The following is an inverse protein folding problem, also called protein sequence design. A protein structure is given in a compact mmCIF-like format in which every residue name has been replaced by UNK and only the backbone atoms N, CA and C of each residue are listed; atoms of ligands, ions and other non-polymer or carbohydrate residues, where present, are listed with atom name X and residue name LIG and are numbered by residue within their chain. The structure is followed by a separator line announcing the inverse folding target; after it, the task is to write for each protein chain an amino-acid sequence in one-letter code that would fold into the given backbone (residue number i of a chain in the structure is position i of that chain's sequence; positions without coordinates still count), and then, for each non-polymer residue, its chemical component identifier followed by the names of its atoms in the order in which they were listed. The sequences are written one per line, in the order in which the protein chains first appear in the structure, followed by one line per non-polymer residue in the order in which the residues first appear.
data_IF_327311326225
#
_entry.id   IF_327311326225
#
_cell.length_a   1.000
_cell.length_b   1.000
_cell.length_c   1.000
_cell.angle_alpha   90.00
_cell.angle_beta   90.00
_cell.angle_gamma   90.00
#
_symmetry.space_group_name_H-M   'P 1'
#
loop_
_entity.id
_entity.type
_entity.pdbx_description
1 polymer ?
#
# COMPACT_ATOMS: atom_id res chain seq x y z
N UNK A 1 -2.05 9.54 21.58
CA UNK A 1 -0.60 9.79 22.46
C UNK A 1 0.48 10.12 21.24
N UNK A 2 1.43 11.33 21.39
CA UNK A 2 2.26 11.95 20.16
C UNK A 2 3.24 10.69 20.06
N UNK A 3 3.43 10.16 19.12
CA UNK A 3 4.57 9.29 18.56
C UNK A 3 5.65 9.47 17.66
N UNK A 4 7.16 9.18 17.73
CA UNK A 4 7.44 9.62 16.48
C UNK A 4 8.39 8.61 15.88
N UNK A 5 8.25 8.51 14.37
CA UNK A 5 9.06 7.57 13.42
C UNK A 5 10.09 8.43 12.89
N UNK A 6 10.82 7.79 12.50
CA UNK A 6 12.16 8.14 11.54
C UNK A 6 12.05 7.34 10.72
N UNK A 7 12.26 7.89 9.16
CA UNK A 7 12.23 7.95 8.03
C UNK A 7 13.48 8.57 7.27
N UNK A 8 14.11 7.31 6.69
CA UNK A 8 15.45 7.44 6.11
C UNK A 8 16.28 9.07 7.19
N UNK A 9 16.16 8.87 8.42
CA UNK A 9 17.02 9.87 9.09
C UNK A 9 15.74 10.92 9.87
N UNK A 10 14.61 11.23 9.05
CA UNK A 10 13.91 12.04 9.51
C UNK A 10 13.33 11.56 10.06
N UNK A 11 12.70 12.34 11.31
CA UNK A 11 11.45 12.19 12.81
C UNK A 11 10.32 12.90 11.73
N UNK A 12 9.17 12.25 12.00
CA UNK A 12 7.58 12.10 11.48
C UNK A 12 7.06 12.50 12.90
N UNK A 13 6.33 13.39 13.16
CA UNK A 13 5.59 13.35 14.07
C UNK A 13 4.05 13.05 14.21
N UNK A 14 3.53 11.79 14.73
CA UNK A 14 2.15 11.54 14.45
C UNK A 14 1.21 11.52 15.94
N UNK A 15 -0.03 11.98 15.92
CA UNK A 15 -0.76 11.34 16.78
C UNK A 15 -1.51 10.62 16.90
N UNK A 16 -0.71 8.84 17.62
CA UNK A 16 -1.84 8.12 17.76
C UNK A 16 -2.89 7.95 18.59
N UNK A 17 -3.51 7.02 18.66
CA UNK A 17 -4.60 6.27 19.85
C UNK A 17 -3.87 6.25 21.65
N UNK A 18 -4.68 6.20 22.37
CA UNK A 18 -4.37 6.58 23.97
C UNK A 18 -3.39 4.87 23.83
N UNK A 19 -2.71 4.80 24.88
CA UNK A 19 -1.48 4.03 25.30
C UNK A 19 -2.25 2.69 25.30
N UNK A 20 -3.54 2.67 26.03
CA UNK A 20 -4.10 1.40 26.55
C UNK A 20 -4.91 0.57 25.19
N UNK A 21 -4.54 0.84 23.99
CA UNK A 21 -5.33 0.59 22.65
C UNK A 21 -4.04 -0.16 22.03
N UNK A 22 -2.54 -0.35 22.91
CA UNK A 22 -1.69 -0.48 22.07
C UNK A 22 -1.18 -2.04 23.09
N UNK A 23 -0.85 -3.38 22.39
CA UNK A 23 -0.38 -4.25 23.15
C UNK A 23 0.71 -5.00 22.01
N UNK A 24 1.30 -6.21 22.76
CA UNK A 24 2.20 -6.86 21.96
C UNK A 24 1.61 -8.59 21.83
N UNK A 25 1.90 -9.07 20.92
CA UNK A 25 1.12 -10.57 20.65
C UNK A 25 2.06 -11.73 21.60
N UNK A 26 1.97 -13.13 20.65
CA UNK A 26 2.34 -14.03 20.85
C UNK A 26 3.84 -14.32 20.84
N UNK A 27 4.95 -14.79 21.11
CA UNK A 27 6.52 -15.22 21.20
C UNK A 27 6.47 -16.15 19.83
N UNK A 28 5.49 -15.72 18.72
CA UNK A 28 5.50 -16.22 17.40
C UNK A 28 6.04 -15.38 16.29
N UNK A 29 6.28 -15.68 14.99
CA UNK A 29 6.46 -15.19 14.11
C UNK A 29 5.39 -15.15 13.13
N UNK A 30 5.22 -14.70 12.78
CA UNK A 30 3.45 -15.21 11.81
C UNK A 30 3.60 -15.52 10.68
N UNK A 31 4.89 -14.49 9.47
CA UNK A 31 5.22 -14.99 8.32
C UNK A 31 5.70 -16.85 8.36
N UNK A 32 6.69 -17.77 9.38
CA UNK A 32 6.75 -18.28 9.64
C UNK A 32 5.64 -18.92 9.84
N UNK A 33 4.77 -18.83 10.67
CA UNK A 33 3.53 -19.33 11.26
C UNK A 33 2.47 -19.58 10.22
N UNK A 34 2.52 -18.70 9.16
CA UNK A 34 1.75 -18.99 8.10
C UNK A 34 1.92 -18.99 6.45
N UNK A 35 3.20 -19.22 6.48
CA UNK A 35 4.36 -20.16 5.41
C UNK A 35 4.27 -19.11 4.31
N UNK A 36 4.73 -17.53 4.47
CA UNK A 36 5.06 -16.72 3.77
C UNK A 36 4.95 -16.91 2.54
N UNK A 37 4.59 -16.98 1.15
CA UNK A 37 4.87 -17.28 0.04
C UNK A 37 6.40 -16.79 -0.56
N UNK A 38 6.87 -15.27 0.18
CA UNK A 38 7.94 -14.97 -0.45
C UNK A 38 9.32 -15.60 0.40
N UNK A 39 9.22 -16.63 0.86
CA UNK A 39 10.44 -17.37 1.82
C UNK A 39 11.13 -17.86 0.74
N UNK A 40 11.09 -18.47 -0.31
CA UNK A 40 12.17 -19.27 -1.25
C UNK A 40 12.59 -17.97 -2.01
N UNK A 41 12.16 -16.54 -1.76
CA UNK A 41 12.95 -15.58 -2.83
C UNK A 41 14.28 -14.83 -1.88
N UNK A 42 15.10 -14.62 -3.30
CA UNK A 42 16.68 -14.08 -2.16
C UNK A 42 16.74 -12.87 -2.11
N UNK A 43 15.40 -12.13 -2.13
CA UNK A 43 15.32 -10.92 -1.26
C UNK A 43 14.74 -11.35 0.33
N UNK A 44 14.30 -12.09 0.77
CA UNK A 44 13.47 -12.78 1.63
C UNK A 44 13.98 -11.86 3.12
N UNK A 45 14.93 -12.19 3.16
CA UNK A 45 15.82 -11.69 4.22
C UNK A 45 15.36 -10.32 4.85
N UNK A 46 14.85 -9.12 3.17
CA UNK A 46 14.76 -8.37 4.00
C UNK A 46 13.43 -7.75 3.61
N UNK A 47 12.87 -9.07 3.12
CA UNK A 47 11.38 -9.13 3.07
C UNK A 47 10.45 -8.02 2.07
N UNK A 48 11.50 -7.82 0.98
CA UNK A 48 11.26 -6.78 0.10
C UNK A 48 12.32 -6.97 -1.40
N UNK A 49 11.73 -6.27 -2.40
CA UNK A 49 12.71 -5.79 -3.03
C UNK A 49 11.92 -5.38 -4.39
N UNK A 50 12.82 -4.39 -5.16
CA UNK A 50 12.59 -3.58 -6.33
C UNK A 50 12.78 -4.24 -7.32
N UNK A 51 12.00 -4.42 -8.76
CA UNK A 51 12.30 -5.06 -10.25
C UNK A 51 11.42 -4.06 -11.38
N UNK A 52 12.19 -4.67 -12.29
CA UNK A 52 11.95 -3.79 -13.58
C UNK A 52 10.42 -4.36 -13.58
N UNK A 53 9.37 -3.34 -14.67
CA UNK A 53 7.94 -3.66 -14.76
C UNK A 53 8.12 -4.60 -16.21
N UNK A 54 8.81 -4.63 -17.06
CA UNK A 54 9.10 -5.33 -18.27
C UNK A 54 8.02 -6.29 -18.63
N UNK A 55 8.66 -7.37 -17.26
CA UNK A 55 8.50 -8.83 -17.27
C UNK A 55 6.77 -8.65 -16.76
N UNK A 56 6.24 -7.81 -16.26
CA UNK A 56 5.05 -8.21 -15.04
C UNK A 56 3.81 -7.16 -16.00
N UNK A 57 3.97 -5.78 -16.13
CA UNK A 57 3.19 -4.87 -17.35
C UNK A 57 3.53 -4.08 -18.04
N UNK A 58 3.16 -3.08 -19.14
CA UNK A 58 3.47 -2.04 -19.59
C UNK A 58 3.41 -0.62 -18.82
N UNK A 59 4.52 0.01 -18.49
CA UNK A 59 4.23 1.29 -16.71
C UNK A 59 3.52 2.02 -18.22
N UNK A 60 3.51 2.25 -19.53
CA UNK A 60 2.71 3.55 -19.95
C UNK A 60 1.27 2.95 -20.34
N UNK A 61 0.95 2.50 -20.39
CA UNK A 61 0.10 1.54 -20.26
C UNK A 61 -1.31 1.60 -19.25
N UNK A 62 -0.29 1.25 -17.94
CA UNK A 62 -1.03 1.44 -16.48
C UNK A 62 -1.38 2.62 -16.47
N UNK A 63 -0.24 3.81 -16.93
CA UNK A 63 -0.57 5.15 -16.68
C UNK A 63 -1.65 5.79 -17.70
N UNK A 64 -1.96 5.73 -18.98
CA UNK A 64 -2.90 5.95 -19.67
C UNK A 64 -3.64 5.81 -19.10
N UNK A 65 -4.37 3.93 -18.79
CA UNK A 65 -5.43 3.91 -18.00
C UNK A 65 -6.06 4.63 -17.45
N UNK A 66 -5.16 4.91 -15.91
CA UNK A 66 -5.51 5.26 -14.87
C UNK A 66 -5.88 6.57 -15.31
N UNK A 67 -5.27 7.36 -16.40
CA UNK A 67 -5.33 8.63 -15.90
C UNK A 67 -7.19 9.18 -16.82
N UNK A 68 -6.84 8.19 -18.01
CA UNK A 68 -8.38 7.91 -18.68
C UNK A 68 -9.67 7.55 -17.61
N UNK A 69 -9.37 6.74 -16.66
CA UNK A 69 -10.05 6.63 -15.18
C UNK A 69 -10.32 7.74 -14.70
N UNK A 70 -9.76 8.55 -14.50
CA UNK A 70 -9.59 9.57 -13.20
C UNK A 70 -10.45 10.89 -13.72
N UNK A 71 -10.05 10.99 -15.41
CA UNK A 71 -10.43 12.04 -16.09
C UNK A 71 -12.42 11.65 -15.80
N UNK A 72 -12.59 10.57 -16.48
CA UNK A 72 -14.15 9.77 -16.58
C UNK A 72 -14.19 10.20 -15.26
N UNK A 73 -14.40 9.75 -13.98
CA UNK A 73 -14.35 9.67 -12.57
C UNK A 73 -15.22 11.37 -12.84
N UNK A 74 -14.03 12.11 -12.31
CA UNK A 74 -14.08 13.89 -12.34
C UNK A 74 -14.88 14.50 -13.52
N UNK A 75 -15.06 13.94 -14.67
CA UNK A 75 -16.01 14.48 -15.64
C UNK A 75 -17.32 14.24 -15.48
N UNK A 76 -18.01 12.89 -14.68
CA UNK A 76 -19.05 12.16 -14.36
C UNK A 76 -19.59 13.32 -12.78
N UNK A 77 -18.43 13.08 -11.75
CA UNK A 77 -18.67 14.11 -10.73
C UNK A 77 -19.14 15.63 -11.44
N UNK A 78 -17.79 16.53 -11.79
CA UNK A 78 -18.36 17.76 -12.17
C UNK A 78 -17.51 17.87 -13.61
N UNK A 79 -19.39 17.93 -14.53
CA UNK A 79 -18.81 18.08 -15.76
C UNK A 79 -18.01 19.59 -16.65
N UNK A 80 -18.73 20.25 -15.78
CA UNK A 80 -18.09 21.68 -15.92
C UNK A 80 -16.94 21.95 -15.62
N UNK A 81 -15.68 21.65 -15.06
CA UNK A 81 -14.46 21.42 -14.92
C UNK A 81 -13.58 21.01 -16.07
N UNK A 82 -13.23 22.11 -16.50
CA UNK A 82 -12.09 21.92 -18.04
C UNK A 82 -10.81 21.25 -17.64
N UNK A 83 -10.86 20.10 -18.20
CA UNK A 83 -9.80 19.15 -17.73
C UNK A 83 -8.59 19.07 -19.29
N UNK A 84 -9.04 20.13 -19.84
CA UNK A 84 -7.79 20.29 -21.02
C UNK A 84 -6.16 20.48 -20.08
N UNK A 85 -5.38 20.02 -20.78
CA UNK A 85 -3.87 19.48 -20.07
C UNK A 85 -4.06 18.92 -19.14
N UNK A 86 -4.69 18.04 -18.63
CA UNK A 86 -4.97 17.25 -17.38
C UNK A 86 -3.55 16.30 -17.54
N UNK A 87 -2.93 16.36 -16.36
CA UNK A 87 -2.05 14.82 -15.90
C UNK A 87 -2.37 14.22 -14.85
N UNK A 88 -1.91 13.27 -14.33
CA UNK A 88 -1.84 12.26 -12.80
C UNK A 88 -1.10 13.53 -11.94
N UNK A 89 0.00 13.63 -12.42
CA UNK A 89 0.91 14.75 -11.51
C UNK A 89 0.50 16.23 -11.02
N UNK A 90 -0.42 16.59 -11.65
CA UNK A 90 -1.74 18.15 -11.78
C UNK A 90 -2.97 17.83 -10.95
N UNK A 91 -3.40 16.47 -11.01
CA UNK A 91 -4.50 16.51 -10.41
C UNK A 91 -5.18 17.52 -9.52
N UNK A 92 -4.37 17.48 -8.44
CA UNK A 92 -4.69 18.82 -6.98
C UNK A 92 -5.14 19.85 -7.60
N UNK A 93 -4.24 20.41 -8.62
CA UNK A 93 -4.69 21.65 -9.60
C UNK A 93 -6.11 21.48 -9.93
N UNK A 94 -7.17 20.65 -10.17
CA UNK A 94 -8.29 20.48 -10.70
C UNK A 94 -9.47 19.71 -9.68
N UNK A 95 -8.81 19.34 -8.68
CA UNK A 95 -9.54 18.76 -7.82
C UNK A 95 -9.39 19.68 -6.54
N UNK A 96 -10.34 19.93 -5.78
CA UNK A 96 -10.76 20.97 -3.96
C UNK A 96 -10.65 19.29 -3.05
N UNK A 97 -10.92 19.70 -1.80
CA UNK A 97 -11.13 18.44 -0.99
C UNK A 97 -11.95 17.71 -0.96
N UNK A 98 -13.42 18.52 -1.08
CA UNK A 98 -14.42 18.06 -1.41
C UNK A 98 -14.64 16.57 -2.46
N UNK A 99 -14.38 17.32 -3.80
CA UNK A 99 -14.18 16.66 -4.78
C UNK A 99 -13.17 15.41 -4.79
N UNK A 100 -11.61 16.00 -4.08
CA UNK A 100 -10.99 14.61 -3.59
C UNK A 100 -11.58 13.48 -3.31
N UNK A 101 -12.49 13.93 -2.45
CA UNK A 101 -12.93 12.82 -1.19
C UNK A 101 -14.21 11.77 -2.47
N UNK A 102 -14.65 12.48 -3.26
CA UNK A 102 -15.63 11.73 -3.56
C UNK A 102 -14.64 10.77 -5.00
N UNK A 103 -14.04 11.53 -5.52
CA UNK A 103 -13.08 10.57 -6.81
C UNK A 103 -12.56 9.62 -5.75
N UNK A 104 -12.11 9.42 -4.71
CA UNK A 104 -11.06 8.78 -3.96
C UNK A 104 -12.24 7.69 -3.61
N UNK A 105 -13.52 7.74 -3.53
CA UNK A 105 -14.46 6.88 -2.91
C UNK A 105 -14.79 5.88 -4.08
N UNK A 106 -15.12 6.70 -5.06
CA UNK A 106 -14.98 5.94 -6.75
C UNK A 106 -13.83 5.29 -7.19
N UNK A 107 -12.51 5.39 -6.69
CA UNK A 107 -11.21 4.93 -7.26
C UNK A 107 -10.45 3.94 -6.35
N UNK A 108 -10.81 4.19 -5.26
CA UNK A 108 -10.69 3.49 -3.82
C UNK A 108 -10.84 1.74 -4.37
N UNK A 109 -11.48 1.22 -5.16
CA UNK A 109 -11.62 0.04 -5.90
C UNK A 109 -11.67 0.22 -7.53
N UNK A 110 -10.60 0.09 -8.28
CA UNK A 110 -10.59 0.24 -9.27
C UNK A 110 -10.50 -1.53 -9.78
N UNK A 111 -11.96 -2.13 -10.84
CA UNK A 111 -12.03 -2.98 -11.28
C UNK A 111 -11.44 -3.12 -12.32
N UNK A 112 -10.90 -4.18 -13.16
CA UNK A 112 -10.73 -4.41 -14.46
C UNK A 112 -11.50 -3.67 -15.72
N UNK A 113 -12.73 -3.84 -15.30
CA UNK A 113 -13.12 -2.90 -16.21
C UNK A 113 -13.57 -1.94 -16.30
N UNK A 114 -12.71 -1.09 -14.98
CA UNK A 114 -12.88 0.22 -14.92
C UNK A 114 -11.46 0.59 -15.84
N UNK A 115 -10.70 -0.16 -16.22
CA UNK A 115 -8.96 -0.06 -16.95
C UNK A 115 -8.98 -0.76 -17.76
N UNK A 116 -8.25 -0.47 -19.12
CA UNK A 116 -7.83 -1.16 -20.39
C UNK A 116 -7.04 -1.82 -20.49
N UNK A 117 -6.25 -2.65 -19.31
CA UNK A 117 -5.07 -3.48 -19.41
C UNK A 117 -5.62 -4.97 -18.68
N UNK A 118 -4.92 -5.67 -19.47
CA UNK A 118 -5.05 -7.13 -19.03
C UNK A 118 -4.61 -7.40 -17.93
N UNK A 119 -5.32 -7.07 -16.96
CA UNK A 119 -4.84 -7.69 -14.96
C UNK A 119 -4.91 -9.40 -14.87
N UNK A 120 -5.19 -10.20 -15.66
CA UNK A 120 -5.20 -11.81 -15.55
C UNK A 120 -3.87 -11.95 -16.00
N UNK A 121 -3.32 -11.03 -17.40
CA UNK A 121 -1.95 -11.24 -17.69
C UNK A 121 -0.81 -11.14 -16.84
N UNK A 122 -1.08 -9.99 -15.94
CA UNK A 122 -0.27 -9.48 -14.53
C UNK A 122 -0.42 -9.93 -13.93
N UNK A 123 -1.16 -10.66 -13.53
CA UNK A 123 -1.16 -11.56 -12.47
C UNK A 123 -0.41 -13.32 -12.29
N UNK A 124 -0.61 -13.54 -13.87
CA UNK A 124 0.26 -14.48 -13.93
C UNK A 124 1.48 -14.44 -14.50
N UNK A 125 2.01 -13.31 -14.40
CA UNK A 125 3.19 -12.83 -14.55
C UNK A 125 3.72 -13.23 -13.35
N UNK A 126 3.17 -12.34 -12.39
CA UNK A 126 3.61 -12.63 -10.79
C UNK A 126 3.71 -13.89 -10.57
N UNK A 127 2.53 -14.86 -10.61
CA UNK A 127 2.42 -15.84 -10.32
C UNK A 127 3.96 -16.71 -11.29
N UNK A 128 4.20 -16.80 -12.17
CA UNK A 128 5.27 -17.03 -12.78
C UNK A 128 6.42 -16.91 -12.14
N UNK A 129 6.85 -15.44 -11.57
CA UNK A 129 7.89 -15.36 -10.79
C UNK A 129 8.09 -15.45 -9.26
N UNK A 130 6.95 -15.59 -8.81
CA UNK A 130 6.96 -16.23 -7.45
C UNK A 130 6.62 -17.65 -7.22
N UNK A 131 6.19 -18.88 -8.43
CA UNK A 131 6.71 -20.02 -8.66
C UNK A 131 5.00 -20.55 -8.02
N UNK A 132 4.01 -19.42 -8.01
CA UNK A 132 2.27 -19.98 -6.85
C UNK A 132 1.72 -19.36 -7.80
N UNK A 133 0.68 -20.26 -7.75
CA UNK A 133 -0.83 -19.55 -8.47
C UNK A 133 -1.60 -18.83 -7.94
N UNK A 134 -1.28 -16.82 -8.15
CA UNK A 134 -2.04 -15.92 -7.87
C UNK A 134 -2.94 -15.35 -7.91
N UNK A 135 -4.09 -15.00 -7.03
CA UNK A 135 -5.50 -14.39 -7.67
C UNK A 135 -5.51 -13.15 -6.60
N UNK A 136 -6.79 -12.00 -7.05
CA UNK A 136 -6.88 -11.25 -6.41
C UNK A 136 -8.30 -11.81 -5.40
N UNK A 137 -8.28 -12.69 -5.45
CA UNK A 137 -9.83 -13.36 -4.78
C UNK A 137 -8.91 -13.71 -3.48
N UNK A 138 -9.33 -13.21 -1.93
CA UNK A 138 -8.81 -13.46 -0.78
C UNK A 138 -9.57 -15.12 -0.68
N UNK A 139 -9.04 -16.17 -0.02
CA UNK A 139 -9.60 -17.49 -0.10
C UNK A 139 -10.34 -17.45 1.19
N UNK A 140 -10.25 -16.15 2.08
CA UNK A 140 -11.18 -16.82 3.75
C UNK A 140 -12.09 -16.51 3.77
N UNK A 141 -12.37 -14.89 2.81
CA UNK A 141 -13.66 -13.78 2.59
C UNK A 141 -14.54 -14.67 1.24
N UNK A 142 -13.73 -15.02 -0.05
CA UNK A 142 -14.15 -15.35 -1.11
C UNK A 142 -14.81 -14.35 -1.91
N UNK A 143 -13.69 -13.28 -1.68
CA UNK A 143 -14.21 -12.05 -2.18
C UNK A 143 -12.94 -11.14 -3.12
N UNK A 144 -13.40 -10.63 -3.98
CA UNK A 144 -12.09 -10.13 -4.68
C UNK A 144 -11.46 -8.83 -4.05
N UNK A 145 -10.36 -8.49 -3.69
CA UNK A 145 -9.58 -6.99 -3.49
C UNK A 145 -9.13 -6.32 -4.52
N UNK A 146 -9.27 -6.70 -5.67
CA UNK A 146 -8.61 -6.49 -6.71
C UNK A 146 -7.10 -5.14 -6.66
N UNK A 147 -7.40 -4.08 -6.78
CA UNK A 147 -6.60 -2.81 -7.10
C UNK A 147 -6.93 -1.92 -6.15
N UNK A 148 -6.06 -1.55 -5.28
CA UNK A 148 -5.83 -0.54 -4.26
C UNK A 148 -5.04 0.50 -4.73
N UNK A 149 -6.40 1.70 -5.58
CA UNK A 149 -5.83 2.82 -5.66
C UNK A 149 -5.20 4.26 -5.21
N UNK A 150 -4.43 4.59 -4.56
CA UNK A 150 -3.86 5.56 -3.57
C UNK A 150 -3.24 6.57 -4.36
N UNK A 151 -4.23 8.02 -4.64
CA UNK A 151 -4.03 9.35 -5.10
C UNK A 151 -4.15 10.25 -3.82
N UNK A 152 -2.32 10.27 -3.35
CA UNK A 152 -1.92 11.35 -2.39
C UNK A 152 -1.83 12.88 -3.04
N UNK A 153 -2.90 14.12 -2.87
CA UNK A 153 -2.37 15.56 -3.25
C UNK A 153 -0.67 16.11 -2.41
N UNK A 154 -0.43 16.64 -2.73
CA UNK A 154 0.73 17.40 -2.21
C UNK A 154 0.53 17.73 -0.55
N UNK A 155 1.61 17.59 -0.02
CA UNK A 155 1.06 17.86 1.66
C UNK A 155 -0.11 17.33 2.20
N UNK A 156 -0.78 16.40 1.59
CA UNK A 156 -1.86 15.81 2.29
C UNK A 156 -1.40 14.71 3.13
N UNK A 157 -2.34 14.79 4.54
CA UNK A 157 -2.62 13.89 5.52
C UNK A 157 -3.51 12.64 5.26
N UNK A 158 -3.32 12.01 3.94
CA UNK A 158 -4.10 10.81 2.95
C UNK A 158 -2.82 9.78 2.80
N UNK A 159 -2.71 9.51 4.29
CA UNK A 159 -1.62 8.11 4.52
C UNK A 159 -2.14 7.39 5.50
N UNK A 160 -1.62 5.85 5.19
CA UNK A 160 -1.95 4.93 6.30
C UNK A 160 -0.70 4.92 7.61
N UNK A 161 -1.45 4.73 8.87
CA UNK A 161 -0.21 4.14 9.81
C UNK A 161 0.59 3.27 9.42
N UNK A 162 1.58 2.80 10.18
CA UNK A 162 2.25 1.78 9.97
C UNK A 162 1.72 0.76 10.81
N UNK A 163 1.96 -0.08 10.13
CA UNK A 163 1.06 -1.56 10.10
C UNK A 163 1.84 -2.88 8.67
N UNK A 164 1.10 -4.19 9.22
CA UNK A 164 1.35 -5.31 8.51
C UNK A 164 -0.43 -4.97 7.46
N UNK A 165 -0.43 -5.46 6.69
CA UNK A 165 -1.42 -6.12 5.83
C UNK A 165 -2.76 -6.92 6.60
N UNK A 166 -1.56 -8.51 7.13
CA UNK A 166 -2.17 -9.16 7.87
C UNK A 166 -2.89 -9.04 8.83
N UNK A 167 -3.14 -8.19 9.59
CA UNK A 167 -3.60 -8.03 10.71
C UNK A 167 -4.89 -7.71 11.02
N UNK A 168 -5.37 -7.78 9.36
CA UNK A 168 -6.83 -7.52 9.66
C UNK A 168 -7.82 -9.08 10.17
N UNK A 169 -6.83 -10.02 8.92
CA UNK A 169 -7.21 -11.38 8.52
C UNK A 169 -6.54 -12.12 10.10
N UNK A 170 -5.49 -11.75 10.69
CA UNK A 170 -5.63 -12.14 12.04
C UNK A 170 -6.22 -12.19 13.02
N UNK A 171 -6.64 -10.85 13.09
CA UNK A 171 -7.48 -10.02 14.32
C UNK A 171 -8.39 -11.16 14.45
N UNK A 172 -8.99 -11.39 13.02
CA UNK A 172 -10.38 -11.42 12.90
C UNK A 172 -10.45 -12.80 12.42
N UNK A 173 -9.89 -13.73 12.33
CA UNK A 173 -10.03 -15.03 12.13
C UNK A 173 -8.48 -15.78 12.50
N UNK A 174 -7.77 -15.35 13.11
CA UNK A 174 -6.47 -15.88 13.43
C UNK A 174 -5.63 -17.24 12.55
N UNK A 175 -6.14 -16.13 11.51
CA UNK A 175 -5.43 -16.79 10.43
C UNK A 175 -4.81 -15.84 9.56
N UNK A 176 -3.94 -15.92 8.72
CA UNK A 176 -4.00 -14.95 7.52
C UNK A 176 -3.46 -16.06 6.08
N UNK A 177 -4.42 -15.46 5.31
CA UNK A 177 -4.30 -16.15 4.02
C UNK A 177 -2.57 -15.49 3.35
N UNK A 178 -2.44 -16.81 2.55
CA UNK A 178 -0.95 -16.45 1.96
C UNK A 178 -1.29 -15.62 0.95
N UNK A 179 0.24 -14.23 0.58
CA UNK A 179 -0.86 -13.30 -0.17
C UNK A 179 0.92 -12.42 -0.04
N UNK A 180 0.93 -11.68 -1.50
CA UNK A 180 2.33 -11.02 -1.44
C UNK A 180 1.54 -9.32 -1.63
N UNK A 181 2.08 -8.19 -1.32
CA UNK A 181 1.55 -7.10 -2.21
C UNK A 181 3.16 -6.61 -3.03
N UNK A 182 2.02 -6.02 -4.00
CA UNK A 182 2.84 -5.24 -5.16
C UNK A 182 2.50 -3.93 -5.03
N UNK A 183 3.58 -3.00 -5.12
CA UNK A 183 3.61 -1.41 -5.21
C UNK A 183 3.91 -0.89 -6.10
N UNK A 184 2.81 -0.67 -7.43
CA UNK A 184 3.21 0.02 -8.39
C UNK A 184 3.24 1.95 -8.27
N UNK A 185 4.40 1.83 -8.78
CA UNK A 185 4.18 3.75 -9.00
C UNK A 185 3.60 4.07 -10.00
N UNK A 186 2.70 5.02 -10.24
CA UNK A 186 2.20 5.07 -11.61
C UNK A 186 2.62 6.82 -11.78
N UNK A 187 2.17 8.33 -10.63
CA UNK A 187 3.59 8.94 -10.91
C UNK A 187 4.09 9.38 -9.78
N UNK A 188 4.84 10.60 -9.35
CA UNK A 188 4.79 11.46 -8.52
C UNK A 188 5.53 10.55 -7.39
N UNK A 189 6.82 9.60 -7.72
CA UNK A 189 6.88 8.51 -6.61
C UNK A 189 8.49 8.86 -6.96
N UNK A 190 9.07 9.61 -5.63
CA UNK A 190 10.72 9.96 -5.34
C UNK A 190 10.79 9.73 -4.31
N UNK A 191 12.23 10.35 -3.61
CA UNK A 191 12.42 10.64 -2.31
C UNK A 191 11.42 11.29 -1.39
N UNK A 192 11.02 12.14 -1.69
CA UNK A 192 9.47 12.59 -0.93
C UNK A 192 8.49 12.20 -0.45
N UNK A 193 8.23 10.76 -1.44
CA UNK A 193 6.92 10.11 -1.39
C UNK A 193 7.06 8.98 -1.92
N UNK A 194 7.81 8.17 -2.14
CA UNK A 194 8.12 6.73 -1.81
C UNK A 194 7.14 6.39 -0.76
N UNK A 195 7.30 4.82 -0.61
CA UNK A 195 6.79 3.98 0.37
C UNK A 195 7.68 3.25 1.63
N UNK A 196 7.49 3.87 2.83
CA UNK A 196 8.44 3.71 3.75
C UNK A 196 7.93 2.16 4.01
N UNK A 197 9.68 1.46 4.68
CA UNK A 197 9.19 -0.23 4.99
C UNK A 197 10.16 -0.06 6.11
N UNK A 198 10.19 -1.33 6.72
CA UNK A 198 10.89 -1.58 7.66
C UNK A 198 11.84 -3.08 7.14
N UNK A 199 12.54 -3.22 6.98
CA UNK A 199 13.73 -4.09 6.35
C UNK A 199 13.53 -4.97 7.75
N UNK A 200 13.50 -6.75 6.86
CA UNK A 200 12.78 -7.58 7.76
C UNK A 200 12.02 -7.71 9.12
N UNK A 201 11.18 -6.81 9.51
CA UNK A 201 10.37 -6.62 10.40
C UNK A 201 9.24 -7.73 9.82
N UNK A 202 9.33 -8.58 8.83
CA UNK A 202 8.48 -9.66 8.63
C UNK A 202 8.66 -10.83 9.58
N UNK A 203 9.81 -11.03 9.72
CA UNK A 203 10.73 -11.89 11.00
C UNK A 203 10.82 -11.88 12.20
N UNK A 204 10.40 -10.68 12.71
CA UNK A 204 10.13 -10.23 14.37
C UNK A 204 8.71 -10.87 14.29
N UNK A 205 8.97 -11.48 15.92
CA UNK A 205 8.25 -12.17 16.85
C UNK A 205 7.15 -11.13 17.13
N UNK A 206 5.70 -11.41 16.85
CA UNK A 206 4.54 -10.34 17.30
C UNK A 206 4.89 -9.70 18.71
N UNK A 207 5.64 -10.83 19.95
CA UNK A 207 6.25 -10.26 21.27
C UNK A 207 7.26 -8.79 21.32
N UNK A 208 7.69 -8.52 20.28
CA UNK A 208 8.54 -7.46 20.20
C UNK A 208 7.60 -6.34 19.45
N UNK A 209 6.89 -6.79 18.53
CA UNK A 209 5.63 -5.15 17.56
C UNK A 209 4.58 -5.29 18.97
N UNK A 210 4.76 -3.74 18.99
CA UNK A 210 3.47 -2.87 19.89
C UNK A 210 2.77 -2.29 19.01
N UNK A 211 0.99 -3.16 19.06
CA UNK A 211 0.22 -2.74 17.92
C UNK A 211 -1.37 -2.66 18.61
N UNK A 212 -2.18 -1.89 17.92
CA UNK A 212 -3.29 -1.97 18.55
C UNK A 212 -4.03 -3.53 17.63
N UNK A 213 -5.44 -3.62 17.60
CA UNK A 213 -6.54 -4.19 17.05
C UNK A 213 -6.25 -3.27 15.54
N UNK A 214 -6.72 -4.34 14.36
CA UNK A 214 -6.89 -3.67 13.29
C UNK A 214 -8.67 -2.44 13.75
N UNK A 215 -8.25 -1.47 12.89
CA UNK A 215 -9.41 -0.38 12.80
C UNK A 215 -8.83 0.68 13.61
N UNK A 216 -7.66 1.10 13.63
CA UNK A 216 -7.07 1.97 14.09
C UNK A 216 -7.31 3.62 14.49
N UNK A 217 -6.25 4.07 14.75
CA UNK A 217 -6.85 6.04 14.71
C UNK A 217 -5.56 6.76 14.71
N UNK A 218 -5.30 7.48 13.78
CA UNK A 218 -4.12 8.38 13.81
C UNK A 218 -4.36 9.79 13.22
N UNK A 219 -3.83 10.74 13.94
CA UNK A 219 -4.43 12.10 13.49
C UNK A 219 -6.08 12.44 13.72
N UNK A 220 -6.29 12.00 14.24
CA UNK A 220 -8.17 12.44 14.69
C UNK A 220 -8.71 10.92 13.21
N UNK A 221 -8.29 10.90 12.70
CA UNK A 221 -8.47 9.65 11.30
C UNK A 221 -8.30 8.30 11.08
N UNK A 222 -9.78 7.90 11.14
CA UNK A 222 -10.00 6.36 11.17
C UNK A 222 -9.71 5.44 10.07
N UNK A 223 -8.74 4.56 10.27
CA UNK A 223 -8.23 3.44 9.28
C UNK A 223 -8.87 2.14 9.99
N UNK A 224 -8.99 1.26 8.46
CA UNK A 224 -8.92 -0.20 8.55
C UNK A 224 -7.73 -1.29 9.36
N UNK A 225 -6.78 -0.66 9.39
CA UNK A 225 -5.53 -1.53 9.49
C UNK A 225 -5.45 -1.17 10.65
N UNK A 226 -4.68 -1.98 11.33
CA UNK A 226 -3.96 -2.10 12.89
C UNK A 226 -2.85 -0.92 13.06
N UNK A 227 -2.07 -0.23 14.21
CA UNK A 227 -1.29 0.57 13.96
C UNK A 227 -0.25 -0.06 14.91
N UNK A 228 0.74 0.04 14.20
CA UNK A 228 1.99 -0.16 15.08
C UNK A 228 2.72 0.70 15.81
N UNK A 229 3.00 0.99 17.10
CA UNK A 229 3.71 1.87 17.21
C UNK A 229 5.21 1.84 17.47
N UNK A 230 5.66 0.37 17.60
CA UNK A 230 7.31 0.56 17.69
C UNK A 230 7.42 -0.98 17.46
N UNK A 231 8.55 -1.67 17.31
CA UNK A 231 8.97 -2.89 17.15
C UNK A 231 10.35 -3.10 18.03
N UNK A 232 10.41 -3.95 19.15
CA UNK A 232 11.59 -3.37 20.07
C UNK A 232 12.18 -2.52 20.38
N UNK A 233 11.34 -1.48 20.38
CA UNK A 233 11.54 -0.15 20.74
C UNK A 233 12.41 0.73 19.21
N UNK A 234 11.83 0.09 17.96
CA UNK A 234 12.58 0.79 16.99
C UNK A 234 11.20 1.50 16.38
N UNK A 235 11.55 2.44 15.58
CA UNK A 235 10.54 3.18 14.78
C UNK A 235 11.45 3.48 13.41
N UNK A 236 12.36 2.90 13.05
CA UNK A 236 13.07 3.59 11.88
C UNK A 236 12.52 2.85 10.69
N UNK A 237 12.02 3.80 9.71
CA UNK A 237 11.65 3.16 8.39
C UNK A 237 12.49 3.44 7.18
N UNK A 238 12.83 2.90 6.21
CA UNK A 238 13.34 3.05 4.84
C UNK A 238 12.65 3.50 3.90
N UNK A 239 12.31 4.69 3.01
CA UNK A 239 11.75 5.11 1.97
C UNK A 239 12.30 4.44 0.85
N UNK A 240 11.37 3.85 0.02
CA UNK A 240 11.95 3.18 -1.28
C UNK A 240 10.96 3.71 -2.34
N UNK A 241 11.56 4.22 -3.15
CA UNK A 241 11.40 5.51 -4.20
C UNK A 241 11.56 4.30 -5.88
N UNK A 242 10.90 3.30 -6.10
CA UNK A 242 10.61 2.71 -7.73
C UNK A 242 10.56 3.80 -8.53
N UNK A 243 11.70 3.84 -9.54
CA UNK A 243 11.53 4.76 -10.78
C UNK A 243 10.21 4.42 -11.21
N UNK A 244 9.44 4.99 -12.51
CA UNK A 244 8.49 4.70 -12.87
C UNK A 244 8.41 3.24 -14.02
N UNK A 245 9.09 3.00 -14.45
CA UNK A 245 9.65 1.42 -15.08
C UNK A 245 9.95 0.18 -13.85
N UNK A 246 9.76 0.45 -12.56
CA UNK A 246 10.10 -0.18 -11.67
C UNK A 246 9.13 -0.51 -10.64
N UNK A 247 8.78 -1.39 -9.64
CA UNK A 247 7.62 -1.20 -8.39
C UNK A 247 8.43 -2.62 -7.73
N UNK A 248 7.69 -2.15 -6.35
CA UNK A 248 8.27 -3.01 -5.44
C UNK A 248 7.20 -4.34 -5.07
N UNK A 249 8.02 -5.47 -5.03
CA UNK A 249 7.39 -6.68 -4.12
C UNK A 249 7.91 -6.91 -2.72
N UNK A 250 6.77 -6.95 -1.98
CA UNK A 250 6.85 -7.14 -0.46
C UNK A 250 5.97 -8.25 0.37
N UNK A 251 6.81 -8.77 0.96
CA UNK A 251 6.02 -9.88 2.26
C UNK A 251 5.01 -8.89 2.81
N UNK A 252 3.58 -9.92 2.64
CA UNK A 252 2.59 -8.89 3.29
C UNK A 252 2.53 -9.06 4.80
N UNK A 253 3.54 -9.87 5.30
CA UNK A 253 4.36 -9.48 6.76
C UNK A 253 4.77 -8.51 7.17
N UNK A 254 5.43 -7.46 6.16
CA UNK A 254 6.04 -6.87 6.41
C UNK A 254 5.40 -5.49 6.94
N UNK A 255 6.35 -4.98 7.64
CA UNK A 255 6.04 -3.42 8.26
C UNK A 255 6.26 -2.09 7.37
N UNK A 256 5.02 -1.32 7.22
CA UNK A 256 5.05 -0.40 6.00
C UNK A 256 4.26 0.94 6.50
N UNK A 257 3.88 1.85 5.59
CA UNK A 257 3.00 2.87 6.38
C UNK A 257 3.70 4.28 5.78
N UNK A 258 2.93 5.56 6.65
CA UNK A 258 3.62 6.83 6.44
C UNK A 258 3.89 6.92 4.89
N UNK A 259 3.46 6.58 3.58
CA UNK A 259 3.90 6.88 2.57
C UNK A 259 3.20 8.42 2.15
N UNK A 260 3.59 9.30 3.00
CA UNK A 260 3.58 10.70 2.75
C UNK A 260 3.66 11.37 1.63
N UNK A 261 3.41 12.34 0.94
CA UNK A 261 3.19 13.17 -0.22
C UNK A 261 3.95 14.14 0.37
N UNK A 262 5.45 13.93 0.32
CA UNK A 262 6.50 15.86 0.90
C UNK A 262 6.41 16.43 -0.48
N UNK A 263 6.09 16.14 -1.72
CA UNK A 263 5.98 17.07 -3.10
C UNK A 263 5.48 18.33 -2.83
N UNK A 264 6.05 19.25 -3.11
CA UNK A 264 5.61 20.27 -2.99
C UNK A 264 4.42 20.53 -4.12
N UNK A 265 4.23 20.32 -5.29
CA UNK A 265 3.55 20.51 -5.91
C UNK A 265 3.16 19.51 -7.11
N UNK A 266 3.28 18.46 -6.17
CA UNK A 266 3.08 17.26 -7.53
C UNK A 266 2.10 16.42 -6.43
N UNK A 267 1.07 15.94 -7.15
CA UNK A 267 -0.02 14.56 -6.73
C UNK A 267 0.90 13.15 -6.76
N UNK A 268 1.07 12.14 -5.69
CA UNK A 268 1.55 11.14 -5.91
C UNK A 268 0.54 9.74 -6.15
N UNK A 269 0.65 8.92 -7.34
CA UNK A 269 -0.60 8.03 -7.24
C UNK A 269 0.50 6.56 -7.91
N UNK A 270 -0.39 5.87 -6.84
CA UNK A 270 0.28 4.88 -6.75
C UNK A 270 -0.81 3.04 -6.78
N UNK A 271 -0.59 2.25 -7.32
CA UNK A 271 -1.40 0.78 -7.14
C UNK A 271 -0.95 0.19 -6.39
N UNK A 272 -2.00 -0.57 -5.06
CA UNK A 272 -1.40 -1.78 -3.99
C UNK A 272 -2.30 -2.84 -4.74
N UNK A 273 -1.56 -3.79 -5.17
CA UNK A 273 -1.91 -5.17 -5.37
C UNK A 273 -1.84 -6.20 -4.50
N UNK A 274 -3.36 -6.75 -3.67
CA UNK A 274 -2.46 -7.54 -3.00
C UNK A 274 -3.24 -9.11 -3.51
N UNK A 275 -1.96 -10.17 -3.65
CA UNK A 275 -2.33 -10.90 -4.54
C UNK A 275 -2.08 -12.12 -3.56
N UNK A 276 -3.35 -12.86 -3.20
CA UNK A 276 -3.52 -14.16 -2.67
C UNK A 276 -2.90 -15.17 -3.42
N UNK A 277 -2.64 -16.54 -2.75
CA UNK A 277 -2.15 -17.99 -3.25
C UNK A 277 -3.29 -19.01 -3.53
N UNK A 278 -3.61 -18.96 -4.40
CA UNK A 278 -4.77 -20.05 -5.08
C UNK A 278 -5.02 -21.24 -4.33
N UNK A 279 -6.24 -21.17 -3.34
CA UNK A 279 -6.45 -22.62 -2.72
C UNK A 279 -6.92 -23.89 -4.00
#
# INVERSE_FOLDING_TARGET
MQTQYIINGTEIAVQLAAEDAYSVGSDEVLSTKFDDITKHTDWYDAGYTTLKADDFYDPATIYSETTAAIVKIITELRPEIDLSGFTLERYHAYVDDALHGEVIKRSRRLFPADLGFDSAKIVKNFSTYLGVDLSFTNPQTNTDVWMIARINKPKSHNYNTVHKDIYEAFDEHGSVPKMVNIWIPVCGVNDCSGLPMAPGSHLLPESKITRTKAGSTMNAQRYSVASIRDWGGNSNLVRENPKSDEFLIFSSHLIHGLALNNNEDETRVSFEFRLYEKL
#
